data_IF_746095484011
#
_entry.id   IF_746095484011
#
_cell.length_a   1.000
_cell.length_b   1.000
_cell.length_c   1.000
_cell.angle_alpha   90.00
_cell.angle_beta   90.00
_cell.angle_gamma   90.00
#
_symmetry.space_group_name_H-M   'P 1'
#
loop_
_entity.id
_entity.type
_entity.pdbx_description
1 polymer ?
#
# COMPACT_ATOMS: atom_id res chain seq x y z
N UNK A 1 9.63 -13.29 -21.74
CA UNK A 1 9.65 -13.81 -19.93
C UNK A 1 8.73 -13.43 -19.84
N UNK A 2 7.96 -14.41 -19.20
CA UNK A 2 6.50 -13.87 -18.19
C UNK A 2 7.09 -13.49 -17.29
N UNK A 3 6.86 -12.71 -16.16
CA UNK A 3 6.74 -12.15 -15.04
C UNK A 3 5.91 -13.28 -13.76
N UNK A 4 6.20 -14.34 -13.34
CA UNK A 4 5.13 -14.80 -12.53
C UNK A 4 4.11 -14.46 -12.01
N UNK A 5 3.18 -14.70 -11.44
CA UNK A 5 1.33 -14.57 -11.10
C UNK A 5 2.07 -14.14 -9.82
N UNK A 6 0.93 -13.30 -8.95
CA UNK A 6 0.96 -13.17 -7.78
C UNK A 6 0.46 -14.59 -7.30
N UNK A 7 0.64 -14.81 -5.90
CA UNK A 7 -0.31 -16.06 -5.57
C UNK A 7 0.57 -17.24 -5.32
N UNK A 8 0.04 -18.54 -4.60
CA UNK A 8 0.92 -19.89 -4.49
C UNK A 8 1.81 -20.48 -5.33
N UNK A 9 2.63 -21.06 -5.87
CA UNK A 9 3.92 -21.64 -6.82
C UNK A 9 4.34 -22.74 -6.02
N UNK A 10 4.21 -23.35 -6.70
CA UNK A 10 5.18 -25.10 -6.44
C UNK A 10 6.06 -24.92 -7.29
N UNK A 11 7.19 -25.40 -6.66
CA UNK A 11 8.81 -25.38 -7.24
C UNK A 11 8.60 -27.12 -7.02
N UNK A 12 9.02 -27.46 -8.34
CA UNK A 12 9.66 -29.15 -8.03
C UNK A 12 11.10 -29.13 -8.78
N UNK A 13 11.54 -29.73 -7.96
CA UNK A 13 13.02 -29.94 -7.91
C UNK A 13 13.25 -31.65 -8.28
N UNK A 14 13.90 -32.00 -8.99
CA UNK A 14 14.57 -33.13 -9.64
C UNK A 14 15.79 -33.37 -9.48
N UNK A 15 16.36 -34.49 -8.86
CA UNK A 15 17.71 -35.22 -8.74
C UNK A 15 17.67 -36.13 -9.78
N UNK A 16 18.87 -36.42 -10.51
CA UNK A 16 18.92 -37.27 -11.40
C UNK A 16 20.43 -38.10 -11.01
N UNK A 17 20.40 -39.35 -11.00
CA UNK A 17 21.95 -39.75 -10.55
C UNK A 17 22.54 -40.43 -12.10
N UNK A 18 24.11 -40.67 -12.34
CA UNK A 18 24.55 -40.59 -13.67
C UNK A 18 24.01 -42.27 -13.81
N UNK A 19 23.32 -42.68 -13.14
CA UNK A 19 22.50 -44.21 -13.55
C UNK A 19 20.85 -44.20 -13.77
N UNK A 20 20.40 -42.78 -13.58
CA UNK A 20 19.17 -42.49 -13.98
C UNK A 20 18.07 -42.73 -12.86
N UNK A 21 18.66 -43.13 -11.40
CA UNK A 21 17.64 -43.35 -10.88
C UNK A 21 17.02 -41.58 -10.11
N UNK A 22 15.89 -41.72 -9.99
CA UNK A 22 15.28 -39.96 -9.48
C UNK A 22 14.53 -39.87 -8.46
N UNK A 23 15.37 -38.61 -7.37
CA UNK A 23 14.19 -38.22 -6.46
C UNK A 23 13.70 -36.90 -6.62
N UNK A 24 12.48 -36.64 -6.43
CA UNK A 24 11.62 -35.42 -6.77
C UNK A 24 11.29 -34.96 -4.90
N UNK A 25 11.48 -33.41 -4.93
CA UNK A 25 10.36 -32.67 -3.37
C UNK A 25 9.93 -31.35 -4.48
N UNK A 26 8.52 -31.50 -3.88
CA UNK A 26 8.24 -29.73 -3.92
C UNK A 26 7.80 -28.96 -2.55
N UNK A 27 8.04 -27.67 -3.31
CA UNK A 27 8.16 -26.67 -2.05
C UNK A 27 6.82 -25.53 -2.40
N UNK A 28 6.07 -25.17 -1.74
CA UNK A 28 5.23 -24.28 -1.91
C UNK A 28 5.79 -22.68 -1.51
N UNK A 29 6.37 -21.95 -2.77
CA UNK A 29 6.10 -20.41 -2.70
C UNK A 29 4.90 -19.39 -2.65
N UNK A 30 4.76 -18.54 -1.94
CA UNK A 30 4.03 -17.86 -1.92
C UNK A 30 4.12 -15.97 -2.66
N UNK A 31 4.21 -15.93 -3.85
CA UNK A 31 4.54 -14.53 -4.70
C UNK A 31 3.69 -13.52 -4.14
N UNK A 32 4.28 -12.44 -3.77
CA UNK A 32 3.11 -11.10 -3.18
C UNK A 32 3.81 -9.77 -4.13
N UNK A 33 2.74 -9.19 -4.33
CA UNK A 33 2.82 -7.88 -4.72
C UNK A 33 4.50 -7.00 -3.90
N UNK A 34 5.37 -6.72 -4.58
CA UNK A 34 6.37 -6.02 -3.90
C UNK A 34 6.14 -4.93 -2.75
N UNK A 35 5.37 -4.75 -1.63
CA UNK A 35 4.98 -3.69 -0.94
C UNK A 35 5.93 -4.35 0.39
N UNK A 36 6.74 -3.76 0.89
CA UNK A 36 7.61 -4.22 2.02
C UNK A 36 6.11 -3.29 2.91
N UNK A 37 5.30 -3.83 3.31
CA UNK A 37 4.63 -3.27 4.74
C UNK A 37 4.22 -2.53 5.46
N UNK A 38 4.25 -1.02 4.47
CA UNK A 38 3.35 -0.30 4.78
C UNK A 38 1.93 -0.17 3.96
N UNK A 39 1.14 -0.42 4.19
CA UNK A 39 0.13 0.16 4.01
C UNK A 39 0.06 1.55 3.73
N UNK A 40 -0.16 2.35 2.54
CA UNK A 40 -0.42 3.61 2.81
C UNK A 40 -1.59 4.15 2.83
N UNK A 41 -1.52 5.07 4.30
CA UNK A 41 -2.57 5.37 5.09
C UNK A 41 -2.99 7.07 4.96
N UNK A 42 -4.13 7.01 4.22
CA UNK A 42 -4.77 8.61 3.66
C UNK A 42 -4.07 9.36 4.40
N UNK A 43 -3.89 10.43 3.98
CA UNK A 43 -3.87 11.74 5.28
C UNK A 43 -5.26 11.88 5.98
N UNK A 44 -5.19 12.60 7.20
CA UNK A 44 -6.26 13.04 7.49
C UNK A 44 -6.08 14.96 7.52
N UNK A 45 -7.55 15.13 7.35
CA UNK A 45 -7.88 16.78 7.66
C UNK A 45 -8.85 17.15 8.74
N UNK A 46 -8.21 18.48 8.87
CA UNK A 46 -9.53 18.71 9.91
C UNK A 46 -9.69 20.95 9.25
N UNK A 47 -10.92 21.32 9.14
CA UNK A 47 -10.90 22.32 9.46
C UNK A 47 -11.31 23.17 11.04
N UNK A 48 -10.39 24.18 10.64
CA UNK A 48 -10.32 24.65 12.79
C UNK A 48 -11.11 26.08 11.85
N UNK A 49 -11.17 26.73 10.74
CA UNK A 49 -12.24 27.79 10.76
C UNK A 49 -12.61 27.43 9.15
N UNK A 50 -14.07 28.30 9.18
CA UNK A 50 -15.14 28.50 10.23
C UNK A 50 -15.40 27.83 10.92
N UNK A 51 -16.05 27.40 12.00
CA UNK A 51 -16.75 26.37 12.46
C UNK A 51 -18.11 26.07 12.35
N UNK A 52 -18.33 24.63 12.67
CA UNK A 52 -19.89 24.61 11.73
C UNK A 52 -21.08 25.19 12.54
N UNK A 53 -21.67 25.40 11.57
CA UNK A 53 -22.77 26.41 11.95
C UNK A 53 -22.40 28.40 11.85
N UNK A 54 -20.95 28.45 11.58
CA UNK A 54 -20.65 30.27 11.85
C UNK A 54 -21.44 30.65 10.65
N UNK A 55 -22.12 31.48 10.69
CA UNK A 55 -22.38 32.58 10.12
C UNK A 55 -22.16 33.92 9.62
N UNK A 56 -22.19 34.17 7.98
CA UNK A 56 -21.09 35.48 7.68
C UNK A 56 -22.09 36.25 6.99
N UNK A 57 -22.25 37.81 7.29
CA UNK A 57 -22.07 38.67 6.32
C UNK A 57 -21.61 38.69 5.13
N UNK A 58 -23.48 39.24 4.08
CA UNK A 58 -22.76 39.56 2.95
C UNK A 58 -21.80 40.61 2.90
N UNK A 59 -20.46 39.92 1.56
CA UNK A 59 -19.20 40.53 1.57
C UNK A 59 -18.01 40.65 2.80
N UNK A 60 -18.13 40.36 3.86
CA UNK A 60 -16.85 39.02 4.97
C UNK A 60 -16.09 38.72 4.00
N UNK A 61 -15.03 38.77 4.15
CA UNK A 61 -13.61 38.41 4.05
C UNK A 61 -14.00 36.67 4.59
N UNK A 62 -13.98 35.56 4.25
CA UNK A 62 -14.08 34.17 4.68
C UNK A 62 -12.65 33.94 4.91
N UNK A 63 -11.88 33.70 6.21
CA UNK A 63 -10.84 33.10 6.02
C UNK A 63 -10.30 31.43 6.48
N UNK A 64 -10.12 30.65 5.83
CA UNK A 64 -10.54 29.27 5.48
C UNK A 64 -8.96 28.83 6.40
N UNK A 65 -8.98 28.17 7.58
CA UNK A 65 -7.99 27.75 8.27
C UNK A 65 -8.26 26.03 8.22
N UNK A 66 -7.09 24.83 7.73
CA UNK A 66 -7.34 23.21 8.34
C UNK A 66 -5.86 23.09 8.72
N UNK A 67 -5.74 22.01 9.03
CA UNK A 67 -4.85 21.29 9.19
C UNK A 67 -5.01 19.72 8.64
N UNK A 68 -3.81 19.26 8.10
CA UNK A 68 -3.25 17.90 7.43
C UNK A 68 -2.35 16.96 7.73
N UNK A 69 -2.16 15.36 8.26
CA UNK A 69 -1.48 15.05 8.90
C UNK A 69 -1.53 13.68 8.14
N UNK A 70 -0.61 12.91 8.36
CA UNK A 70 -0.07 11.75 7.02
C UNK A 70 0.88 10.91 8.01
N UNK A 71 0.01 10.11 8.81
CA UNK A 71 0.89 8.86 9.48
C UNK A 71 1.61 8.58 9.01
N UNK A 72 2.06 7.98 7.99
CA UNK A 72 3.10 7.14 6.98
C UNK A 72 3.68 7.20 5.97
N UNK A 73 3.55 8.98 5.86
CA UNK A 73 4.20 9.83 4.42
C UNK A 73 4.12 11.17 4.62
N UNK A 74 4.17 12.21 3.72
CA UNK A 74 4.21 13.41 3.84
C UNK A 74 2.92 14.39 3.20
N UNK A 75 2.61 15.42 3.68
CA UNK A 75 1.01 15.88 2.80
C UNK A 75 1.88 16.63 1.80
N UNK A 76 1.79 16.59 0.65
CA UNK A 76 2.20 17.67 -0.10
C UNK A 76 1.00 18.68 -0.82
N UNK A 77 0.54 19.07 -0.26
CA UNK A 77 -0.29 20.02 -0.46
C UNK A 77 -1.71 20.07 0.20
N UNK A 78 -1.98 21.88 1.13
CA UNK A 78 -3.21 21.88 1.69
C UNK A 78 -4.30 22.65 0.85
#
# INVERSE_FOLDING_TARGET
MDNPRIGPHTLRIVATDNNGARSEKTITITIVEGNSGTSNTPPTVAITAPTNGQTFTADANLTVNATASDANGTVSKV
#
